data_IF_020591019700
#
_entry.id   IF_020591019700
#
_cell.length_a   1.000
_cell.length_b   1.000
_cell.length_c   1.000
_cell.angle_alpha   90.00
_cell.angle_beta   90.00
_cell.angle_gamma   90.00
#
_symmetry.space_group_name_H-M   'P 1'
#
loop_
_entity.id
_entity.type
_entity.pdbx_description
1 polymer ?
#
# COMPACT_ATOMS: atom_id res chain seq x y z
N UNK A 1 22.25 20.06 -51.68
CA UNK A 1 22.09 21.06 -50.39
C UNK A 1 20.98 20.29 -49.78
N UNK A 2 19.61 20.18 -50.73
CA UNK A 2 18.23 20.31 -50.12
C UNK A 2 18.02 19.07 -48.96
N UNK A 3 18.36 17.88 -49.69
CA UNK A 3 18.25 16.56 -49.30
C UNK A 3 19.22 16.35 -47.78
N UNK A 4 20.01 16.93 -47.65
CA UNK A 4 20.70 16.60 -46.46
C UNK A 4 20.14 17.44 -44.95
N UNK A 5 19.71 18.85 -45.49
CA UNK A 5 18.36 19.49 -45.06
C UNK A 5 17.90 18.90 -44.49
N UNK A 6 16.79 17.96 -45.35
CA UNK A 6 15.91 17.03 -44.99
C UNK A 6 16.37 15.43 -44.12
N UNK A 7 17.23 14.84 -44.29
CA UNK A 7 17.32 13.75 -43.43
C UNK A 7 17.92 14.60 -41.88
N UNK A 8 18.16 15.73 -41.74
CA UNK A 8 18.72 15.99 -40.26
C UNK A 8 17.14 16.85 -39.87
N UNK A 9 16.57 17.07 -40.62
CA UNK A 9 15.36 17.19 -40.08
C UNK A 9 14.56 16.11 -39.37
N UNK A 10 14.28 15.06 -40.10
CA UNK A 10 13.63 13.69 -39.91
C UNK A 10 14.39 13.50 -38.46
N UNK A 11 15.71 12.93 -38.59
CA UNK A 11 16.73 12.53 -37.74
C UNK A 11 15.99 12.96 -35.99
N UNK A 12 15.91 14.55 -36.30
CA UNK A 12 15.50 15.64 -35.24
C UNK A 12 14.32 15.14 -34.54
N UNK A 13 12.99 14.97 -35.65
CA UNK A 13 11.64 14.59 -34.99
C UNK A 13 11.91 13.35 -34.32
N UNK A 14 13.07 12.25 -34.93
CA UNK A 14 13.29 11.00 -34.20
C UNK A 14 13.65 11.03 -32.96
N UNK A 15 14.20 11.96 -32.47
CA UNK A 15 14.94 12.31 -31.09
C UNK A 15 13.79 12.35 -30.00
N UNK A 16 12.38 13.50 -30.99
CA UNK A 16 11.46 13.62 -29.50
C UNK A 16 10.40 12.76 -29.13
N UNK A 17 10.77 11.53 -29.28
CA UNK A 17 9.93 10.26 -29.16
C UNK A 17 10.77 9.12 -27.87
N UNK A 18 11.39 9.48 -27.58
CA UNK A 18 12.55 8.89 -26.60
C UNK A 18 12.04 9.21 -25.10
N UNK A 19 11.74 10.30 -24.67
CA UNK A 19 11.66 10.86 -23.47
C UNK A 19 9.89 10.64 -23.00
N UNK A 20 10.41 9.88 -22.01
CA UNK A 20 9.03 10.39 -20.57
C UNK A 20 8.21 8.70 -21.22
N UNK A 21 9.12 7.55 -21.27
CA UNK A 21 8.53 5.95 -20.30
C UNK A 21 8.58 6.68 -18.81
N UNK A 22 7.08 7.42 -18.54
CA UNK A 22 7.27 7.51 -16.91
C UNK A 22 6.19 6.29 -16.63
N UNK A 23 7.34 5.27 -16.42
CA UNK A 23 7.02 4.18 -15.25
C UNK A 23 6.49 4.47 -14.66
N UNK A 24 4.87 3.99 -14.91
CA UNK A 24 3.64 4.70 -13.99
C UNK A 24 3.52 3.23 -13.14
N UNK A 25 4.11 3.52 -12.39
CA UNK A 25 4.32 2.47 -10.92
C UNK A 25 2.36 2.13 -10.67
N UNK A 26 2.19 1.00 -10.93
CA UNK A 26 1.28 0.58 -10.67
C UNK A 26 0.72 -0.10 -9.06
N UNK A 27 -0.05 0.06 -8.42
CA UNK A 27 -0.34 -0.29 -7.02
C UNK A 27 -0.21 -1.89 -7.06
N UNK A 28 -1.30 -2.58 -7.78
CA UNK A 28 -1.06 -3.79 -8.18
C UNK A 28 -0.22 -4.71 -8.40
N UNK A 29 1.17 -3.89 -8.60
CA UNK A 29 2.27 -5.06 -8.97
C UNK A 29 3.02 -5.04 -7.58
N UNK A 30 2.15 -4.86 -6.20
CA UNK A 30 3.08 -4.86 -4.68
C UNK A 30 2.45 -6.22 -4.03
N UNK A 31 3.22 -6.44 -2.79
CA UNK A 31 2.91 -7.81 -2.51
C UNK A 31 3.60 -7.11 -0.89
N UNK A 32 2.69 -8.04 0.29
CA UNK A 32 3.45 -7.51 1.53
C UNK A 32 2.90 -9.02 2.08
N UNK A 33 3.59 -9.62 3.46
CA UNK A 33 3.12 -10.29 4.27
C UNK A 33 1.82 -9.89 5.25
N UNK A 34 0.97 -11.28 5.24
CA UNK A 34 -0.25 -10.64 6.53
C UNK A 34 0.52 -10.94 8.05
N UNK A 35 0.01 -10.68 8.88
CA UNK A 35 -0.30 -10.79 10.36
C UNK A 35 0.65 -12.05 10.55
N UNK A 36 -0.37 -12.85 9.80
CA UNK A 36 -0.43 -14.37 10.28
C UNK A 36 1.02 -15.00 8.76
N UNK A 37 1.77 -14.53 8.33
CA UNK A 37 2.77 -14.93 7.16
C UNK A 37 2.31 -15.39 6.44
N UNK A 38 1.03 -14.79 5.68
CA UNK A 38 0.98 -15.12 4.33
C UNK A 38 1.03 -14.03 3.54
N UNK A 39 1.50 -14.22 2.03
CA UNK A 39 1.72 -13.72 1.18
C UNK A 39 0.39 -12.95 0.45
N UNK A 40 0.23 -11.36 0.21
CA UNK A 40 -1.16 -10.69 0.12
C UNK A 40 -0.07 -9.87 -1.04
N UNK A 41 -0.97 -10.45 -2.42
CA UNK A 41 -0.92 -9.64 -3.85
C UNK A 41 -2.04 -8.59 -3.82
N UNK A 42 -1.77 -7.48 -3.90
CA UNK A 42 -2.77 -6.23 -4.04
C UNK A 42 -3.43 -6.72 -5.51
N UNK A 43 -3.36 -7.36 -6.29
CA UNK A 43 -3.93 -7.12 -7.62
C UNK A 43 -5.30 -7.91 -7.01
N UNK A 44 -5.13 -8.88 -6.45
CA UNK A 44 -6.65 -9.38 -5.63
C UNK A 44 -7.85 -8.43 -5.58
N UNK A 45 -7.51 -6.86 -5.04
CA UNK A 45 -7.94 -6.03 -4.72
C UNK A 45 -8.46 -5.41 -5.93
N UNK A 46 -7.80 -5.48 -7.16
CA UNK A 46 -8.12 -4.92 -7.96
C UNK A 46 -10.32 -4.06 -9.05
N UNK A 47 -10.05 -2.87 -8.96
CA UNK A 47 -11.12 -2.49 -9.16
C UNK A 47 -12.65 -2.09 -7.37
N UNK A 48 -11.41 -2.50 -6.76
CA UNK A 48 -12.07 -2.30 -5.23
C UNK A 48 -11.65 -1.24 -4.71
N UNK A 49 -12.37 -0.30 -3.82
CA UNK A 49 -11.79 0.60 -3.30
C UNK A 49 -10.87 0.08 -1.81
N UNK A 50 -9.74 0.53 -1.80
CA UNK A 50 -8.17 0.00 -1.06
C UNK A 50 -8.39 1.54 -0.03
N UNK A 51 -8.45 0.97 0.88
CA UNK A 51 -8.16 1.73 2.06
C UNK A 51 -6.69 1.65 3.28
N UNK A 52 -5.68 2.57 2.71
CA UNK A 52 -4.15 2.13 3.55
C UNK A 52 -3.93 2.61 4.57
N UNK A 53 -3.71 2.12 5.93
CA UNK A 53 -3.19 3.01 7.08
C UNK A 53 -2.74 2.45 7.43
N UNK A 54 -1.48 2.97 7.99
CA UNK A 54 -0.31 2.88 9.04
C UNK A 54 -1.07 2.93 10.22
N UNK A 55 -1.02 1.94 11.37
CA UNK A 55 -1.30 1.84 12.65
C UNK A 55 -0.15 1.33 13.44
N UNK A 56 -0.79 1.29 14.10
CA UNK A 56 0.47 1.10 16.01
C UNK A 56 -0.45 0.62 17.01
N UNK A 57 0.24 -0.22 17.79
CA UNK A 57 -0.43 -1.04 19.27
C UNK A 57 0.24 0.14 20.03
N UNK A 58 0.65 0.76 20.09
CA UNK A 58 1.30 1.29 21.36
C UNK A 58 1.47 3.15 20.81
N UNK A 59 0.58 3.45 20.43
CA UNK A 59 0.35 5.34 19.67
C UNK A 59 -1.48 5.88 20.58
N UNK A 60 -0.97 6.81 20.89
CA UNK A 60 -2.49 7.38 21.54
C UNK A 60 -3.66 7.25 21.04
N UNK A 61 -3.37 7.52 19.71
CA UNK A 61 -4.13 6.65 17.96
C UNK A 61 -4.68 5.79 18.26
N UNK A 62 -4.45 4.82 19.10
CA UNK A 62 -4.53 3.34 18.73
C UNK A 62 -6.19 3.05 18.64
N UNK A 63 -6.86 3.47 19.98
CA UNK A 63 -8.29 3.32 19.96
C UNK A 63 -9.20 3.46 18.44
N UNK A 64 -8.56 4.22 17.71
CA UNK A 64 -9.29 4.07 16.25
C UNK A 64 -9.33 3.29 15.44
N UNK A 65 -8.59 1.66 15.85
CA UNK A 65 -8.78 0.62 15.36
C UNK A 65 -10.68 -0.35 15.17
N UNK A 66 -11.28 0.49 16.18
CA UNK A 66 -13.05 0.92 16.93
C UNK A 66 -13.30 1.32 15.47
N UNK A 67 -12.40 2.67 15.17
CA UNK A 67 -13.62 3.25 14.11
C UNK A 67 -13.20 2.83 12.54
N UNK A 68 -11.82 2.04 12.40
CA UNK A 68 -11.77 1.33 11.23
C UNK A 68 -12.73 -0.01 10.96
N UNK A 69 -12.57 -0.60 11.94
CA UNK A 69 -13.19 -1.64 11.94
C UNK A 69 -15.32 -1.94 11.87
N UNK A 70 -15.56 -0.35 12.44
CA UNK A 70 -16.82 0.22 12.39
C UNK A 70 -16.91 0.22 10.78
N UNK A 71 -15.87 0.69 9.89
CA UNK A 71 -16.01 1.41 8.66
C UNK A 71 -15.91 0.11 7.76
N UNK A 72 -15.01 -0.66 8.01
CA UNK A 72 -15.00 -2.14 7.69
C UNK A 72 -16.31 -3.22 7.81
N UNK A 73 -16.93 -3.27 8.90
CA UNK A 73 -18.51 -3.50 8.91
C UNK A 73 -19.50 -3.50 8.36
N UNK A 74 -19.37 -1.72 7.67
CA UNK A 74 -20.20 -1.15 7.56
C UNK A 74 -20.46 -1.29 5.79
N UNK A 75 -18.91 -1.00 4.79
CA UNK A 75 -18.83 -1.19 3.23
C UNK A 75 -18.43 -2.23 3.44
N UNK A 76 -17.92 -3.45 3.95
CA UNK A 76 -17.17 -4.61 3.57
C UNK A 76 -18.38 -5.13 2.17
N UNK A 77 -19.75 -5.09 2.61
CA UNK A 77 -20.69 -5.50 1.71
C UNK A 77 -20.37 -4.55 -0.05
N UNK A 78 -19.83 -3.29 0.37
CA UNK A 78 -19.46 -2.46 -0.76
C UNK A 78 -18.18 -2.74 -1.27
N UNK A 79 -17.29 -3.76 -1.60
CA UNK A 79 -16.36 -3.99 -1.54
C UNK A 79 -15.10 -3.33 -1.03
N UNK A 80 -15.01 -2.51 -0.06
CA UNK A 80 -14.47 -1.89 0.57
C UNK A 80 -13.00 -2.58 1.25
N UNK A 81 -11.61 -2.40 1.05
CA UNK A 81 -10.77 -3.07 1.55
C UNK A 81 -10.29 -2.23 2.51
N UNK A 82 -9.92 -2.59 3.62
CA UNK A 82 -9.18 -1.58 4.66
C UNK A 82 -7.56 -2.79 4.50
N UNK A 83 -6.64 -1.84 4.67
CA UNK A 83 -5.53 -2.55 4.87
C UNK A 83 -4.30 -2.23 6.40
N UNK A 84 -4.53 -2.57 7.08
CA UNK A 84 -3.83 -1.70 8.30
C UNK A 84 -2.29 -2.61 7.83
N UNK A 85 -1.33 -1.27 7.79
CA UNK A 85 0.09 -1.41 7.95
C UNK A 85 0.91 -1.43 9.33
N UNK A 86 1.73 -2.37 9.66
CA UNK A 86 1.74 -2.22 10.82
C UNK A 86 3.27 -2.21 11.02
N UNK A 87 3.89 -1.11 11.87
CA UNK A 87 5.37 -0.47 11.37
C UNK A 87 5.53 0.24 13.07
N UNK A 88 7.07 -0.29 13.09
CA UNK A 88 7.85 -0.02 14.38
C UNK A 88 8.77 1.41 13.89
N UNK A 89 8.32 1.46 12.66
CA UNK A 89 9.34 3.22 12.19
C UNK A 89 9.38 4.12 13.24
N UNK A 90 8.07 4.03 13.73
CA UNK A 90 8.09 5.21 15.01
C UNK A 90 7.78 5.38 16.18
N UNK A 91 8.60 4.04 16.81
CA UNK A 91 8.53 3.22 18.05
C UNK A 91 7.87 3.33 18.75
N UNK A 92 6.15 2.88 17.85
CA UNK A 92 4.86 2.90 18.22
C UNK A 92 4.08 1.51 18.60
N UNK A 93 5.16 0.69 17.84
CA UNK A 93 4.76 -0.85 17.68
C UNK A 93 5.50 -1.61 18.67
N UNK A 94 4.76 -2.90 18.61
CA UNK A 94 5.44 -3.89 19.48
C UNK A 94 6.58 -4.57 18.25
N UNK A 95 7.57 -5.66 18.55
CA UNK A 95 8.50 -6.27 18.11
C UNK A 95 7.70 -7.47 17.79
N UNK A 96 7.13 -7.87 18.59
CA UNK A 96 6.45 -9.21 18.44
C UNK A 96 4.92 -8.89 17.65
N UNK A 97 4.87 -10.39 16.83
CA UNK A 97 3.64 -10.41 16.24
C UNK A 97 2.64 -11.00 16.66
N UNK A 98 2.55 -11.53 17.72
CA UNK A 98 1.97 -12.12 18.80
C UNK A 98 1.26 -10.90 19.59
N UNK A 99 2.05 -10.09 20.28
CA UNK A 99 1.58 -9.02 21.10
C UNK A 99 0.90 -8.09 19.68
N UNK A 100 1.09 -8.19 18.46
CA UNK A 100 0.25 -6.56 18.15
C UNK A 100 -1.31 -7.86 17.85
N UNK A 101 -1.24 -8.89 17.13
CA UNK A 101 -2.45 -9.68 16.80
C UNK A 101 -3.25 -9.34 18.03
N UNK A 102 -2.89 -9.83 19.58
CA UNK A 102 -3.22 -9.78 20.53
C UNK A 102 -4.18 -8.39 20.74
N UNK A 103 -3.51 -7.03 20.20
CA UNK A 103 -4.01 -5.65 19.92
C UNK A 103 -4.92 -5.61 19.57
N UNK A 104 -5.05 -5.71 17.89
CA UNK A 104 -5.79 -5.33 17.10
C UNK A 104 -6.68 -6.92 16.47
N UNK A 105 -6.79 -7.88 17.17
CA UNK A 105 -7.58 -9.10 16.66
C UNK A 105 -8.34 -8.92 18.37
N UNK A 106 -7.51 -9.10 19.62
CA UNK A 106 -8.63 -9.24 20.36
C UNK A 106 -8.73 -7.97 21.06
N UNK A 107 -8.52 -7.07 21.14
CA UNK A 107 -9.04 -6.12 21.92
C UNK A 107 -10.01 -5.06 20.77
N UNK A 108 -9.91 -5.20 20.18
CA UNK A 108 -10.30 -4.29 19.03
C UNK A 108 -11.64 -4.82 17.93
N UNK A 109 -11.03 -6.61 17.72
CA UNK A 109 -11.97 -7.40 16.85
C UNK A 109 -11.73 -7.14 15.20
N UNK A 110 -10.50 -6.56 14.56
CA UNK A 110 -9.92 -6.17 13.52
C UNK A 110 -10.14 -7.35 12.68
N UNK A 111 -11.23 -6.97 11.72
CA UNK A 111 -11.46 -8.01 10.50
C UNK A 111 -11.16 -7.81 9.60
N UNK A 112 -10.40 -7.00 9.40
CA UNK A 112 -9.93 -6.63 7.92
C UNK A 112 -8.17 -6.75 7.80
N UNK A 113 -7.66 -6.44 6.80
CA UNK A 113 -6.36 -7.45 6.65
C UNK A 113 -5.38 -6.13 7.04
N UNK A 114 -4.44 -7.52 8.07
CA UNK A 114 -3.42 -6.27 8.87
C UNK A 114 -2.00 -6.92 8.08
N UNK A 115 -1.00 -6.07 7.89
CA UNK A 115 -0.01 -6.85 7.34
C UNK A 115 1.35 -7.05 8.55
N UNK A 116 2.03 -7.74 8.37
CA UNK A 116 3.30 -8.19 9.25
C UNK A 116 4.40 -6.55 9.62
N UNK A 117 5.04 -6.62 10.57
CA UNK A 117 5.44 -5.48 10.73
C UNK A 117 6.58 -4.90 9.52
N UNK A 118 6.38 -4.08 9.03
CA UNK A 118 7.35 -3.42 8.26
C UNK A 118 7.43 -2.17 8.07
N UNK A 119 9.10 -1.51 7.18
CA UNK A 119 9.29 -0.34 6.82
C UNK A 119 8.73 0.58 6.44
N UNK A 120 7.98 1.66 7.11
CA UNK A 120 7.21 2.59 6.42
C UNK A 120 7.72 3.90 5.93
N UNK A 121 8.99 3.96 6.62
CA UNK A 121 10.30 5.26 6.53
C UNK A 121 11.21 4.89 5.12
N UNK A 122 11.12 6.07 4.32
CA UNK A 122 12.18 5.72 3.28
C UNK A 122 13.31 5.96 3.57
N UNK A 123 14.41 5.62 3.33
CA UNK A 123 16.06 5.63 3.41
C UNK A 123 16.26 7.05 3.01
#
# INVERSE_FOLDING_TARGET
MKIKFLLVFLIMLNLKNTLLANETVNLYDFSFEDIDGNQVNLEKFAGKPILIVNTASRCGFTPQYEDLQNLFINYRKSDLTIIATTSNSFNQEYSDTEDIKKICLVNYGVGFVTSSPMNVKGS
#
